data_IF_570029011490
#
_entry.id   IF_570029011490
#
_cell.length_a   1.000
_cell.length_b   1.000
_cell.length_c   1.000
_cell.angle_alpha   90.00
_cell.angle_beta   90.00
_cell.angle_gamma   90.00
#
_symmetry.space_group_name_H-M   'P 1'
#
loop_
_entity.id
_entity.type
_entity.pdbx_description
1 polymer ?
#
# COMPACT_ATOMS: atom_id res chain seq x y z
N UNK A 1 -17.78 -18.94 -8.93
CA UNK A 1 -16.53 -19.52 -9.13
C UNK A 1 -15.95 -20.00 -10.96
N UNK A 2 -16.31 -19.78 -11.69
CA UNK A 2 -16.08 -20.10 -12.85
C UNK A 2 -16.36 -18.59 -13.56
N UNK A 3 -16.68 -17.53 -13.50
CA UNK A 3 -15.84 -16.16 -13.45
C UNK A 3 -15.00 -15.29 -12.90
N UNK A 4 -14.71 -16.07 -11.65
CA UNK A 4 -13.32 -15.47 -11.18
C UNK A 4 -11.91 -16.36 -11.45
N UNK A 5 -12.18 -17.80 -12.53
CA UNK A 5 -11.38 -18.61 -12.46
C UNK A 5 -11.08 -17.92 -14.40
N UNK A 6 -12.27 -17.23 -14.96
CA UNK A 6 -11.78 -17.09 -16.46
C UNK A 6 -11.44 -15.64 -16.28
N UNK A 7 -12.20 -14.54 -15.31
CA UNK A 7 -11.59 -13.68 -15.09
C UNK A 7 -9.78 -13.40 -14.88
N UNK A 8 -9.50 -14.80 -13.91
CA UNK A 8 -7.69 -14.63 -13.47
C UNK A 8 -6.95 -15.47 -14.45
N UNK A 9 -7.39 -16.08 -15.15
CA UNK A 9 -7.07 -16.40 -16.80
C UNK A 9 -6.75 -15.54 -17.52
N UNK A 10 -7.87 -14.70 -17.76
CA UNK A 10 -7.60 -13.57 -18.40
C UNK A 10 -6.46 -12.37 -17.87
N UNK A 11 -6.20 -12.12 -16.24
CA UNK A 11 -5.49 -11.40 -15.81
C UNK A 11 -3.96 -12.10 -15.89
N UNK A 12 -3.69 -13.23 -16.14
CA UNK A 12 -2.61 -13.54 -16.78
C UNK A 12 -2.39 -13.50 -17.62
N UNK A 13 -2.95 -13.82 -19.36
CA UNK A 13 -2.97 -13.17 -20.36
C UNK A 13 -2.91 -11.59 -20.61
N UNK A 14 -2.79 -10.84 -19.82
CA UNK A 14 -2.56 -9.37 -19.60
C UNK A 14 -1.66 -9.29 -19.25
N UNK A 15 -0.79 -9.98 -18.76
CA UNK A 15 0.26 -9.03 -17.78
C UNK A 15 1.67 -10.52 -18.34
N UNK A 16 2.36 -9.85 -19.02
CA UNK A 16 3.44 -10.70 -20.00
C UNK A 16 4.19 -11.11 -18.56
N UNK A 17 4.34 -10.20 -17.65
CA UNK A 17 5.63 -10.34 -16.31
C UNK A 17 5.14 -11.93 -14.91
N UNK A 18 3.92 -11.99 -15.27
CA UNK A 18 3.28 -12.97 -14.82
C UNK A 18 3.53 -14.46 -15.16
N UNK A 19 4.27 -14.41 -16.65
CA UNK A 19 5.23 -15.10 -17.18
C UNK A 19 6.17 -16.00 -16.65
N UNK A 20 6.62 -15.05 -15.60
CA UNK A 20 7.85 -15.15 -14.73
C UNK A 20 7.80 -14.77 -13.58
N UNK A 21 6.90 -15.47 -12.80
CA UNK A 21 6.72 -15.76 -11.57
C UNK A 21 7.64 -15.46 -10.70
N UNK A 22 8.05 -15.04 -9.42
CA UNK A 22 8.90 -14.35 -8.53
C UNK A 22 9.76 -13.31 -8.57
N UNK A 23 9.76 -12.86 -9.66
CA UNK A 23 10.72 -11.74 -10.21
C UNK A 23 11.53 -11.22 -8.96
N UNK A 24 11.01 -10.44 -7.69
CA UNK A 24 11.48 -9.85 -7.52
C UNK A 24 12.27 -11.11 -6.22
N UNK A 25 11.51 -12.04 -5.51
CA UNK A 25 12.24 -13.14 -5.11
C UNK A 25 13.68 -13.40 -5.79
N UNK A 26 13.83 -13.54 -6.86
CA UNK A 26 14.53 -13.78 -7.54
C UNK A 26 16.04 -12.86 -7.52
N UNK A 27 15.61 -11.68 -7.82
CA UNK A 27 16.12 -10.83 -7.28
C UNK A 27 16.98 -10.76 -5.87
N UNK A 28 16.27 -10.67 -4.97
CA UNK A 28 16.59 -11.21 -3.83
C UNK A 28 17.76 -12.27 -3.36
N UNK A 29 17.36 -12.94 -4.21
CA UNK A 29 18.00 -14.56 -4.39
C UNK A 29 19.60 -14.48 -4.91
N UNK A 30 19.59 -13.60 -6.40
CA UNK A 30 20.70 -13.64 -6.65
C UNK A 30 21.71 -12.35 -6.00
N UNK A 31 20.84 -11.44 -5.06
CA UNK A 31 21.81 -9.94 -4.72
C UNK A 31 22.70 -10.77 -3.42
N UNK A 32 21.48 -12.19 -2.76
CA UNK A 32 21.74 -12.81 -1.80
C UNK A 32 23.23 -13.87 -2.06
N UNK A 33 23.29 -14.55 -3.19
CA UNK A 33 24.23 -14.94 -3.62
C UNK A 33 25.66 -14.51 -3.89
N UNK A 34 25.48 -13.31 -4.55
CA UNK A 34 26.64 -12.17 -4.79
C UNK A 34 27.32 -11.69 -3.98
N UNK A 35 26.25 -11.55 -2.05
CA UNK A 35 26.77 -11.15 -1.13
C UNK A 35 27.73 -12.58 -0.18
N UNK A 36 27.07 -13.80 -0.96
CA UNK A 36 27.77 -14.65 -0.14
C UNK A 36 28.81 -15.07 -0.61
N UNK A 37 29.62 -14.70 -1.55
CA UNK A 37 30.27 -14.35 -2.55
C UNK A 37 31.19 -13.33 -2.23
N UNK A 38 31.37 -12.20 -1.80
CA UNK A 38 31.42 -11.46 -0.92
C UNK A 38 31.81 -9.87 -2.62
N UNK A 39 30.99 -10.71 -3.38
CA UNK A 39 30.52 -9.88 -4.74
C UNK A 39 29.84 -8.88 -4.60
N UNK A 40 29.49 -7.49 -5.42
CA UNK A 40 28.60 -6.54 -5.77
C UNK A 40 27.04 -6.66 -5.77
N UNK A 41 26.25 -6.54 -4.40
CA UNK A 41 24.79 -6.67 -4.87
C UNK A 41 24.41 -5.86 -6.05
N UNK A 42 24.93 -4.54 -6.29
CA UNK A 42 24.02 -3.55 -6.44
C UNK A 42 25.00 -3.45 -8.35
N UNK A 43 25.71 -4.66 -8.62
CA UNK A 43 25.81 -5.22 -10.00
C UNK A 43 24.82 -5.56 -10.86
N UNK A 44 23.82 -4.74 -11.80
CA UNK A 44 22.89 -5.33 -12.83
C UNK A 44 23.62 -6.12 -13.32
N UNK A 45 24.86 -5.94 -14.21
CA UNK A 45 24.96 -7.54 -14.76
C UNK A 45 25.25 -8.70 -14.04
N UNK A 46 25.39 -8.50 -13.03
CA UNK A 46 25.50 -9.97 -12.27
C UNK A 46 24.14 -9.89 -11.63
N UNK A 47 24.01 -9.63 -11.22
CA UNK A 47 22.21 -9.68 -10.27
C UNK A 47 20.78 -10.28 -11.70
N UNK A 48 21.54 -9.65 -12.80
CA UNK A 48 20.44 -10.17 -14.05
C UNK A 48 21.18 -10.99 -14.86
N UNK A 49 21.93 -11.63 -14.67
CA UNK A 49 22.70 -12.84 -15.06
C UNK A 49 21.82 -14.16 -13.99
N UNK A 50 21.84 -14.01 -12.91
CA UNK A 50 21.36 -15.13 -11.35
C UNK A 50 19.58 -15.01 -11.92
N UNK A 51 19.16 -13.80 -11.39
CA UNK A 51 17.90 -13.38 -11.19
C UNK A 51 17.01 -13.98 -12.72
N UNK A 52 17.44 -14.10 -13.90
CA UNK A 52 16.64 -13.77 -15.37
C UNK A 52 15.91 -12.98 -15.30
N UNK A 53 16.18 -11.79 -15.02
CA UNK A 53 15.66 -10.30 -14.78
C UNK A 53 16.38 -9.28 -15.33
N UNK A 54 16.05 -8.55 -15.88
CA UNK A 54 16.09 -6.32 -16.62
C UNK A 54 16.52 -5.95 -15.12
N UNK A 55 16.29 -6.24 -13.98
CA UNK A 55 16.15 -4.83 -12.98
C UNK A 55 17.36 -5.29 -11.70
N UNK A 56 17.48 -4.22 -11.35
CA UNK A 56 18.39 -4.26 -10.18
C UNK A 56 18.18 -4.40 -8.95
N UNK A 57 19.12 -4.59 -8.54
CA UNK A 57 18.74 -4.57 -6.49
C UNK A 57 18.82 -3.47 -6.07
N UNK A 58 17.35 -3.05 -5.71
CA UNK A 58 17.12 -2.13 -4.72
C UNK A 58 17.06 -1.55 -3.31
N UNK A 59 18.01 -2.28 -2.05
CA UNK A 59 17.58 -2.07 -0.61
C UNK A 59 18.77 -1.37 -0.86
N UNK A 60 18.65 -0.56 0.19
CA UNK A 60 19.51 0.54 0.94
C UNK A 60 20.58 -0.28 1.63
N UNK A 61 22.15 0.47 1.75
CA UNK A 61 22.67 -0.13 2.26
C UNK A 61 22.92 -1.48 3.58
N UNK A 62 22.24 -0.24 4.56
CA UNK A 62 22.14 -0.97 5.77
C UNK A 62 21.29 -1.98 6.11
N UNK A 63 20.46 -2.08 5.22
CA UNK A 63 19.31 -3.19 5.67
C UNK A 63 19.86 -4.70 4.84
N UNK A 64 20.98 -4.39 3.18
CA UNK A 64 21.86 -4.89 2.64
C UNK A 64 22.60 -5.38 3.53
N UNK A 65 23.44 -4.65 4.44
CA UNK A 65 24.25 -5.50 5.23
C UNK A 65 23.67 -6.17 6.30
N UNK A 66 22.63 -5.93 6.91
CA UNK A 66 21.74 -7.19 7.73
C UNK A 66 21.12 -8.27 6.86
N UNK A 67 21.15 -8.18 5.77
CA UNK A 67 20.53 -9.38 4.96
C UNK A 67 22.11 -10.23 4.45
N UNK A 68 23.22 -9.90 4.74
CA UNK A 68 24.46 -10.63 4.23
C UNK A 68 24.79 -10.99 5.34
N UNK A 69 24.55 -10.29 6.59
CA UNK A 69 24.46 -11.08 7.71
C UNK A 69 23.66 -11.96 8.19
N UNK A 70 22.87 -12.05 7.72
CA UNK A 70 21.47 -12.81 8.39
C UNK A 70 21.77 -14.37 6.78
N UNK A 71 21.90 -13.99 5.67
CA UNK A 71 22.27 -15.14 4.89
C UNK A 71 23.60 -15.70 5.04
N UNK A 72 24.77 -15.12 5.29
CA UNK A 72 25.89 -15.92 6.27
C UNK A 72 25.50 -17.01 7.19
N UNK A 73 24.59 -16.11 8.03
CA UNK A 73 24.33 -17.62 9.38
C UNK A 73 23.56 -18.76 8.98
N UNK A 74 23.10 -18.33 7.96
CA UNK A 74 21.72 -19.58 7.41
C UNK A 74 22.22 -19.74 6.20
N UNK A 75 22.92 -19.52 5.56
CA UNK A 75 22.80 -19.80 4.21
C UNK A 75 21.67 -19.29 3.17
N UNK A 76 22.54 -18.66 1.72
CA UNK A 76 21.35 -17.49 1.27
C UNK A 76 20.08 -18.13 0.64
N UNK A 77 20.44 -19.59 0.15
CA UNK A 77 19.25 -20.49 0.10
C UNK A 77 18.17 -20.17 0.88
N UNK A 78 18.36 -20.31 2.31
CA UNK A 78 17.58 -21.23 3.15
C UNK A 78 17.00 -19.60 3.57
N UNK A 79 17.58 -18.42 3.55
CA UNK A 79 17.22 -17.36 3.66
C UNK A 79 16.27 -17.10 3.10
N UNK A 80 16.53 -16.54 1.65
CA UNK A 80 15.87 -16.31 0.56
C UNK A 80 14.72 -17.17 0.15
N UNK A 81 14.58 -18.40 0.86
CA UNK A 81 13.45 -19.26 0.97
C UNK A 81 12.37 -18.69 1.66
N UNK A 82 13.12 -18.42 3.02
CA UNK A 82 12.23 -17.76 4.50
C UNK A 82 12.12 -16.42 4.24
N UNK A 83 12.27 -15.17 3.10
CA UNK A 83 11.90 -14.53 2.53
C UNK A 83 10.83 -14.74 1.82
N UNK A 84 10.86 -15.34 0.88
CA UNK A 84 10.07 -15.56 0.11
C UNK A 84 8.36 -16.09 0.72
N UNK A 85 8.72 -16.85 1.67
CA UNK A 85 7.40 -17.36 2.86
C UNK A 85 7.00 -16.49 3.03
N UNK A 86 7.78 -15.80 3.94
CA UNK A 86 7.71 -14.50 4.99
C UNK A 86 6.34 -13.51 4.10
N UNK A 87 7.00 -13.39 2.97
CA UNK A 87 6.30 -12.14 2.16
C UNK A 87 5.13 -13.31 1.59
N UNK A 88 4.54 -14.29 1.04
CA UNK A 88 3.30 -14.99 1.03
C UNK A 88 2.26 -15.29 2.16
N UNK A 89 3.00 -15.76 3.08
CA UNK A 89 2.50 -15.78 4.89
C UNK A 89 1.76 -13.78 4.89
N UNK A 90 2.95 -13.12 4.61
CA UNK A 90 2.28 -11.72 5.07
C UNK A 90 1.18 -10.95 4.26
N UNK A 91 0.81 -11.29 2.81
CA UNK A 91 -0.28 -11.37 1.92
C UNK A 91 -1.25 -11.83 2.56
N UNK A 92 -1.58 -12.68 3.36
CA UNK A 92 -2.92 -13.33 3.86
C UNK A 92 -2.92 -12.46 5.28
N UNK A 93 -1.99 -12.57 5.85
CA UNK A 93 -2.22 -11.50 7.10
C UNK A 93 -2.43 -10.39 6.77
N UNK A 94 -2.38 -9.94 5.99
CA UNK A 94 -2.48 -8.15 5.61
C UNK A 94 -3.81 -8.51 5.07
N UNK A 95 -4.65 -8.95 4.59
CA UNK A 95 -5.81 -9.34 3.87
C UNK A 95 -6.70 -9.72 5.61
N UNK A 96 -6.54 -10.74 6.12
CA UNK A 96 -6.93 -11.03 7.18
C UNK A 96 -7.15 -9.87 8.26
N UNK A 97 -6.00 -9.17 8.12
CA UNK A 97 -6.47 -8.09 9.84
C UNK A 97 -6.97 -6.58 8.63
N UNK A 98 -6.64 -6.55 7.52
CA UNK A 98 -7.57 -5.61 6.93
C UNK A 98 -8.93 -5.69 6.77
N UNK A 99 -9.43 -6.83 6.85
CA UNK A 99 -10.84 -7.29 7.18
C UNK A 99 -11.77 -7.14 8.33
N UNK A 100 -10.77 -8.04 9.30
CA UNK A 100 -10.78 -7.42 10.81
C UNK A 100 -11.03 -6.12 11.13
N UNK A 101 -10.18 -5.38 10.77
CA UNK A 101 -10.16 -3.75 11.30
C UNK A 101 -10.90 -2.80 10.48
N UNK A 102 -11.40 -3.39 9.38
CA UNK A 102 -12.37 -2.17 8.91
C UNK A 102 -13.91 -3.13 8.72
N UNK A 103 -14.05 -4.15 8.73
CA UNK A 103 -15.43 -4.47 9.48
C UNK A 103 -15.42 -5.35 10.60
N UNK A 104 -14.56 -5.26 11.55
CA UNK A 104 -15.25 -5.10 13.18
C UNK A 104 -15.25 -6.55 13.45
N UNK A 105 -15.06 -7.59 11.87
CA UNK A 105 -15.78 -9.15 12.15
C UNK A 105 -15.18 -10.03 11.16
N UNK A 106 -14.74 -10.90 11.06
CA UNK A 106 -14.00 -12.01 10.25
C UNK A 106 -15.44 -13.06 10.08
N UNK A 107 -15.53 -13.01 9.20
CA UNK A 107 -16.85 -14.22 8.21
C UNK A 107 -15.90 -15.08 7.37
N UNK A 108 -16.02 -16.62 6.83
CA UNK A 108 -15.59 -16.66 5.56
C UNK A 108 -15.77 -15.96 4.06
N UNK A 109 -17.51 -15.86 4.13
CA UNK A 109 -17.92 -14.96 2.89
C UNK A 109 -17.16 -13.84 2.77
N UNK A 110 -16.99 -12.88 4.04
CA UNK A 110 -15.74 -11.00 4.16
C UNK A 110 -14.92 -12.10 3.79
N UNK A 111 -13.42 -12.89 4.24
CA UNK A 111 -12.67 -12.93 4.00
C UNK A 111 -12.60 -13.12 2.20
N UNK A 112 -13.35 -14.12 1.65
CA UNK A 112 -13.48 -14.47 0.54
C UNK A 112 -13.50 -13.02 -0.27
N UNK A 113 -14.07 -12.64 -0.12
CA UNK A 113 -14.84 -11.44 -0.71
C UNK A 113 -13.53 -10.26 -0.29
N UNK A 114 -13.05 -10.05 0.12
CA UNK A 114 -11.61 -9.33 0.67
C UNK A 114 -10.31 -9.90 0.01
N UNK A 115 -10.18 -11.56 -0.45
CA UNK A 115 -9.54 -12.01 -0.89
C UNK A 115 -9.53 -11.59 -2.60
N UNK A 116 -10.93 -11.89 -2.88
CA UNK A 116 -11.40 -12.06 -4.22
C UNK A 116 -10.80 -10.14 -4.60
N UNK A 117 -11.08 -9.07 -4.05
CA UNK A 117 -11.05 -8.14 -3.90
C UNK A 117 -9.73 -7.51 -4.16
N UNK A 118 -8.69 -7.92 -3.12
CA UNK A 118 -6.68 -7.73 -2.76
C UNK A 118 -7.15 -8.09 -4.22
N UNK A 119 -6.92 -9.20 -4.85
CA UNK A 119 -6.61 -10.11 -6.15
C UNK A 119 -6.70 -9.17 -7.09
N UNK A 120 -8.18 -8.48 -7.34
CA UNK A 120 -8.81 -8.37 -8.61
C UNK A 120 -8.59 -6.49 -8.22
N UNK A 121 -8.40 -6.48 -7.10
CA UNK A 121 -8.20 -4.58 -7.68
C UNK A 121 -6.66 -4.41 -8.41
N UNK A 122 -7.04 -3.36 -9.39
CA UNK A 122 -5.78 -2.44 -9.41
C UNK A 122 -5.19 -3.49 -10.38
N UNK A 123 -5.88 -3.41 -11.53
CA UNK A 123 -4.69 -4.12 -12.90
C UNK A 123 -4.05 -5.76 -11.72
N UNK A 124 -4.93 -6.42 -10.87
CA UNK A 124 -4.61 -7.80 -10.33
C UNK A 124 -3.47 -7.26 -9.30
N UNK A 125 -3.50 -6.44 -8.66
CA UNK A 125 -2.20 -5.99 -8.04
C UNK A 125 -2.22 -6.56 -6.81
N UNK A 126 -2.90 -7.58 -6.14
CA UNK A 126 -2.82 -8.53 -4.92
C UNK A 126 -2.30 -10.32 -5.74
N UNK A 127 -2.50 -9.97 -7.33
CA UNK A 127 -2.08 -11.13 -7.73
C UNK A 127 -0.44 -10.49 -7.31
N UNK A 128 -0.65 -9.62 -8.80
CA UNK A 128 1.43 -9.03 -8.44
C UNK A 128 2.48 -8.94 -7.19
N UNK A 129 1.43 -8.92 -6.40
CA UNK A 129 1.99 -8.46 -5.13
C UNK A 129 2.33 -10.58 -4.76
N UNK A 130 1.48 -10.70 -4.71
CA UNK A 130 1.83 -12.53 -4.08
C UNK A 130 2.77 -12.92 -5.15
N UNK A 131 2.48 -13.32 -6.04
CA UNK A 131 3.51 -13.48 -6.99
C UNK A 131 4.75 -12.94 -7.62
N UNK A 132 5.02 -11.71 -7.17
CA UNK A 132 6.13 -10.74 -7.07
C UNK A 132 7.30 -11.20 -6.33
N UNK A 133 6.22 -11.04 -5.17
CA UNK A 133 6.47 -11.84 -3.84
C UNK A 133 8.00 -11.14 -3.52
N UNK A 134 7.54 -9.47 -3.58
CA UNK A 134 7.85 -7.80 -3.01
C UNK A 134 8.05 -8.00 -1.72
N UNK A 135 8.98 -7.89 -0.88
CA UNK A 135 9.64 -7.67 0.68
C UNK A 135 8.95 -6.66 1.04
N UNK A 136 8.04 -5.20 0.49
CA UNK A 136 7.00 -4.34 1.34
C UNK A 136 5.77 -5.24 1.74
N UNK A 137 5.35 -6.35 1.28
CA UNK A 137 4.09 -6.65 1.97
C UNK A 137 4.68 -7.47 3.31
N UNK A 138 5.77 -8.00 3.67
CA UNK A 138 6.50 -8.18 5.08
C UNK A 138 6.43 -6.86 6.22
N UNK A 139 6.55 -5.76 5.35
CA UNK A 139 6.37 -4.48 5.93
C UNK A 139 5.14 -4.11 6.53
N UNK A 140 4.35 -4.21 4.89
CA UNK A 140 3.16 -3.88 5.27
C UNK A 140 2.30 -4.52 6.66
N UNK A 141 2.66 -6.22 6.78
CA UNK A 141 1.86 -6.60 8.09
C UNK A 141 2.41 -6.55 8.96
N UNK A 142 3.75 -6.29 8.91
CA UNK A 142 4.33 -5.65 10.50
C UNK A 142 3.85 -4.55 10.81
N UNK A 143 3.13 -3.37 10.21
CA UNK A 143 2.51 -2.23 10.19
C UNK A 143 1.06 -2.20 10.63
N UNK A 144 0.38 -3.22 9.89
CA UNK A 144 -1.11 -3.19 9.91
C UNK A 144 -1.02 -3.89 10.97
N UNK A 145 -0.41 -5.07 11.50
CA UNK A 145 -0.13 -5.85 12.79
C UNK A 145 -0.52 -4.96 13.97
N UNK A 146 0.83 -4.13 14.07
CA UNK A 146 0.88 -3.44 14.85
C UNK A 146 -0.27 -1.89 14.97
N UNK A 147 -1.13 -1.57 13.89
CA UNK A 147 -1.73 -1.18 13.81
C UNK A 147 -2.94 -1.75 14.77
N UNK A 148 -3.62 -3.05 14.47
CA UNK A 148 -4.09 -3.29 14.80
C UNK A 148 -4.23 -3.71 16.21
N UNK A 149 -3.39 -3.97 16.90
CA UNK A 149 -2.72 -3.81 18.40
C UNK A 149 -3.07 -2.78 18.93
N UNK A 150 -2.60 -1.43 18.16
CA UNK A 150 -2.69 -0.06 18.86
C UNK A 150 -4.17 0.27 18.39
N UNK A 151 -5.22 0.22 17.99
CA UNK A 151 -6.37 0.41 17.65
C UNK A 151 -7.11 -0.14 18.55
N UNK A 152 -6.34 -1.46 19.65
CA UNK A 152 -7.00 -2.13 20.55
C UNK A 152 -6.65 -1.55 21.61
N UNK A 153 -5.46 -1.50 22.14
CA UNK A 153 -4.58 -1.19 23.53
C UNK A 153 -4.03 0.44 23.66
N UNK A 154 -4.38 1.13 22.49
CA UNK A 154 -4.10 2.66 22.56
C UNK A 154 -2.63 2.69 22.77
N UNK A 155 -1.77 2.08 22.44
CA UNK A 155 -0.24 1.86 22.52
C UNK A 155 0.26 1.82 21.20
N UNK A 156 1.26 2.86 20.73
CA UNK A 156 1.29 3.03 19.53
C UNK A 156 2.98 2.44 19.28
N UNK A 157 3.66 2.38 20.81
CA UNK A 157 5.27 2.14 20.47
C UNK A 157 5.57 1.20 19.35
N UNK A 158 4.95 -0.07 19.28
CA UNK A 158 5.26 -1.28 18.45
C UNK A 158 5.18 -0.69 16.95
N UNK A 159 4.10 0.00 16.38
CA UNK A 159 3.69 0.85 15.62
C UNK A 159 4.94 1.52 14.93
N UNK A 160 5.15 2.58 15.68
CA UNK A 160 6.80 3.76 15.98
C UNK A 160 7.94 2.71 15.35
N UNK A 161 8.05 1.73 16.19
CA UNK A 161 9.06 0.80 15.77
C UNK A 161 9.20 -0.16 14.37
N UNK A 162 7.81 -0.52 14.15
CA UNK A 162 7.49 -0.79 12.82
C UNK A 162 7.54 -0.15 11.42
N UNK A 163 7.23 1.12 12.10
CA UNK A 163 7.48 2.31 11.03
C UNK A 163 8.60 2.68 10.77
N UNK A 164 9.55 2.47 12.15
CA UNK A 164 11.00 2.87 11.81
C UNK A 164 11.83 1.98 11.30
N UNK A 165 11.35 0.66 11.52
CA UNK A 165 12.49 -0.71 10.54
C UNK A 165 11.69 -0.56 9.26
N UNK A 166 10.79 -0.36 8.83
CA UNK A 166 10.08 -0.67 7.90
C UNK A 166 10.45 0.91 6.23
N UNK A 167 10.82 1.96 7.44
CA UNK A 167 11.20 2.91 6.87
C UNK A 167 12.80 3.24 6.32
N UNK A 168 13.52 2.29 6.99
CA UNK A 168 14.87 1.83 7.05
C UNK A 168 15.08 1.32 5.33
N UNK A 169 14.46 0.04 5.27
CA UNK A 169 14.00 -0.05 3.97
C UNK A 169 13.62 0.50 2.80
N UNK A 170 12.46 1.16 2.83
CA UNK A 170 11.41 1.83 2.00
C UNK A 170 11.27 2.97 2.79
N UNK A 171 11.88 4.44 2.25
CA UNK A 171 11.25 5.43 2.74
C UNK A 171 10.00 5.90 3.36
N UNK A 172 9.05 5.57 2.41
CA UNK A 172 7.66 5.47 1.91
C UNK A 172 6.97 5.29 3.16
N UNK A 173 7.56 4.32 3.49
CA UNK A 173 6.66 3.66 5.14
C UNK A 173 6.42 5.20 5.93
N UNK A 174 7.17 5.71 6.27
CA UNK A 174 6.59 6.79 6.97
C UNK A 174 4.90 7.94 7.09
N UNK A 175 4.51 7.41 5.79
CA UNK A 175 3.37 8.07 5.07
C UNK A 175 2.51 7.37 6.68
N UNK A 176 2.34 5.97 6.84
CA UNK A 176 1.74 5.55 7.71
C UNK A 176 1.97 6.26 9.42
N UNK A 177 2.96 6.84 9.63
CA UNK A 177 2.63 8.07 11.14
C UNK A 177 1.44 8.82 11.24
N UNK A 178 0.59 9.20 9.49
CA UNK A 178 -0.48 9.72 9.81
C UNK A 178 -2.04 8.80 10.42
N UNK A 179 -1.63 7.58 11.11
CA UNK A 179 -2.60 7.09 11.51
C UNK A 179 -2.45 7.32 13.02
N UNK A 180 -1.72 7.11 14.15
CA UNK A 180 -1.64 7.36 15.29
C UNK A 180 -1.98 9.29 15.33
N UNK A 181 -1.88 10.03 14.50
CA UNK A 181 -1.88 11.58 14.31
C UNK A 181 -3.10 11.82 14.15
N UNK A 182 -3.99 11.31 12.84
CA UNK A 182 -4.88 11.41 12.78
C UNK A 182 -5.98 10.74 13.03
N UNK A 183 -5.93 9.50 13.57
CA UNK A 183 -7.30 9.05 14.07
C UNK A 183 -7.84 9.17 14.68
N UNK A 184 -7.59 10.12 16.13
CA UNK A 184 -8.40 10.93 16.97
C UNK A 184 -8.52 11.89 16.63
N UNK A 185 -8.76 12.80 15.46
CA UNK A 185 -8.18 13.93 15.04
C UNK A 185 -6.64 14.40 15.43
N UNK A 186 -6.09 15.76 15.44
CA UNK A 186 -4.91 15.94 15.57
C UNK A 186 -4.15 15.85 16.90
N UNK A 187 -3.25 14.78 16.73
CA UNK A 187 -2.94 14.82 18.46
C UNK A 187 -1.29 14.48 18.00
N UNK A 188 -1.03 15.96 18.72
CA UNK A 188 0.19 17.00 18.99
C UNK A 188 1.38 15.85 19.88
N UNK A 189 1.29 15.05 20.88
CA UNK A 189 2.05 13.61 21.06
C UNK A 189 2.52 12.81 20.10
N UNK A 190 1.16 12.43 19.36
CA UNK A 190 1.83 11.32 18.48
C UNK A 190 2.50 11.89 17.40
N UNK A 191 2.18 12.91 17.18
CA UNK A 191 2.50 13.73 15.98
C UNK A 191 4.51 14.27 16.06
N UNK A 192 4.73 14.28 17.31
CA UNK A 192 6.11 14.78 17.87
C UNK A 192 6.58 13.21 17.66
N UNK A 193 6.43 11.92 18.27
CA UNK A 193 7.07 10.95 18.34
C UNK A 193 6.86 10.85 16.84
N UNK A 194 6.29 11.04 16.07
CA UNK A 194 6.75 10.72 14.65
C UNK A 194 7.57 11.44 14.08
N UNK A 195 7.74 12.77 13.99
CA UNK A 195 8.74 13.52 13.66
C UNK A 195 10.01 13.12 14.20
N UNK A 196 10.20 12.34 15.73
CA UNK A 196 11.02 11.50 16.24
C UNK A 196 11.80 10.05 14.90
N UNK A 197 11.07 9.79 14.72
CA UNK A 197 10.87 8.13 13.42
C UNK A 197 11.40 8.95 12.36
N UNK A 198 10.67 10.19 11.70
CA UNK A 198 11.36 10.42 10.42
C UNK A 198 12.83 11.39 10.88
N UNK A 199 12.78 12.13 11.70
CA UNK A 199 14.63 12.20 12.03
C UNK A 199 15.54 11.00 11.81
N UNK A 200 14.70 10.05 12.84
CA UNK A 200 15.88 8.88 13.17
C UNK A 200 15.68 8.03 12.25
N UNK A 201 14.96 8.02 11.36
CA UNK A 201 15.33 7.12 9.80
C UNK A 201 15.82 8.17 8.56
N UNK A 202 15.91 9.46 8.94
CA UNK A 202 16.98 10.46 8.27
C UNK A 202 18.45 10.50 8.93
N UNK A 203 18.51 10.17 9.74
CA UNK A 203 19.90 10.15 11.07
C UNK A 203 20.23 8.89 10.17
N UNK A 204 19.61 7.21 9.71
CA UNK A 204 20.05 5.78 10.03
C UNK A 204 20.59 6.25 8.27
N UNK A 205 20.16 6.68 7.28
CA UNK A 205 20.14 7.02 6.10
C UNK A 205 21.58 8.14 5.96
N UNK A 206 21.90 8.79 6.80
CA UNK A 206 22.96 10.02 6.80
C UNK A 206 24.33 8.78 7.16
N UNK A 207 23.82 8.08 8.40
CA UNK A 207 24.91 7.10 8.97
C UNK A 207 25.45 5.97 7.87
N UNK A 208 24.38 5.87 6.97
CA UNK A 208 24.63 4.28 6.04
C UNK A 208 25.68 5.19 4.84
N UNK A 209 24.96 6.28 4.51
CA UNK A 209 26.20 6.95 3.57
C UNK A 209 27.31 7.51 3.93
N UNK A 210 27.63 7.76 5.26
CA UNK A 210 28.51 7.53 5.92
C UNK A 210 29.53 6.76 6.15
N UNK A 211 29.07 5.36 6.69
CA UNK A 211 29.55 3.98 6.46
C UNK A 211 29.83 3.16 5.41
N UNK A 212 28.78 3.63 4.24
CA UNK A 212 29.07 3.00 2.89
C UNK A 212 28.85 3.58 2.08
N UNK A 213 29.96 4.47 1.62
CA UNK A 213 29.88 5.53 0.39
C UNK A 213 29.00 5.01 -0.34
N UNK A 214 30.39 3.93 -1.10
CA UNK A 214 30.26 3.40 -2.73
C UNK A 214 28.99 2.73 -2.76
N UNK A 215 28.82 2.01 -1.72
CA UNK A 215 27.44 1.33 -1.43
C UNK A 215 26.02 2.08 -1.76
N UNK A 216 26.46 2.71 -0.93
CA UNK A 216 25.33 4.46 -1.14
C UNK A 216 25.35 4.73 -2.47
N UNK A 217 26.06 5.25 -3.15
CA UNK A 217 26.33 5.98 -4.57
C UNK A 217 25.64 4.97 -5.52
N UNK A 218 26.33 3.53 -5.46
CA UNK A 218 25.29 2.54 -6.40
C UNK A 218 24.10 2.35 -6.08
N UNK A 219 23.12 2.14 -4.77
CA UNK A 219 22.56 1.97 -4.66
C UNK A 219 21.31 3.70 -4.84
N UNK A 220 21.84 4.42 -5.08
CA UNK A 220 21.24 5.95 -5.49
C UNK A 220 21.35 5.99 -6.75
N UNK A 221 22.46 5.65 -7.95
CA UNK A 221 22.41 4.78 -9.24
C UNK A 221 21.35 4.06 -9.49
N UNK A 222 21.12 2.72 -8.93
CA UNK A 222 20.88 1.98 -9.06
C UNK A 222 18.78 2.40 -9.19
N UNK A 223 18.35 2.45 -8.03
CA UNK A 223 17.42 3.55 -7.73
C UNK A 223 17.18 4.37 -9.12
N UNK A 224 18.22 5.29 -9.11
CA UNK A 224 17.17 6.37 -10.71
C UNK A 224 17.58 5.47 -11.76
N UNK A 225 17.75 4.82 -12.28
CA UNK A 225 18.27 4.28 -13.01
C UNK A 225 16.77 2.99 -13.56
N UNK A 226 16.33 2.35 -12.73
CA UNK A 226 15.03 1.90 -12.18
C UNK A 226 13.67 2.39 -12.29
N UNK A 227 13.85 3.06 -11.31
CA UNK A 227 12.68 4.37 -10.57
C UNK A 227 12.30 5.53 -11.91
N UNK A 228 13.42 6.15 -12.35
CA UNK A 228 13.43 6.83 -13.42
C UNK A 228 13.23 6.72 -14.67
N UNK A 229 14.36 6.12 -15.21
CA UNK A 229 14.65 5.36 -16.60
C UNK A 229 14.02 4.57 -17.22
N UNK A 230 14.12 3.15 -16.33
CA UNK A 230 13.65 2.32 -16.90
C UNK A 230 12.27 2.15 -17.10
N UNK A 231 11.42 2.25 -15.68
CA UNK A 231 10.43 2.69 -15.42
C UNK A 231 9.13 3.52 -15.65
N UNK A 232 9.78 4.43 -16.10
CA UNK A 232 9.13 5.78 -16.62
C UNK A 232 8.25 6.53 -15.40
N UNK A 233 8.87 6.82 -14.43
CA UNK A 233 8.64 7.90 -13.24
C UNK A 233 7.69 7.65 -12.29
N UNK A 234 7.88 7.50 -11.18
CA UNK A 234 6.94 7.46 -10.07
C UNK A 234 6.16 6.23 -10.08
N UNK A 235 6.00 4.82 -10.84
CA UNK A 235 5.34 3.79 -10.73
C UNK A 235 3.83 4.78 -10.93
N UNK A 236 2.66 3.75 -10.33
CA UNK A 236 1.23 4.55 -10.64
C UNK A 236 0.88 5.47 -9.68
N UNK A 237 1.79 6.32 -9.41
CA UNK A 237 1.38 7.71 -8.06
C UNK A 237 0.79 8.78 -8.66
N UNK A 238 0.40 9.51 -7.58
CA UNK A 238 -0.25 11.05 -8.00
C UNK A 238 1.29 11.66 -8.57
N UNK A 239 2.41 11.87 -8.24
CA UNK A 239 3.36 12.15 -8.59
C UNK A 239 3.59 12.30 -9.86
N UNK A 240 3.50 10.77 -10.43
CA UNK A 240 3.72 10.41 -11.50
C UNK A 240 2.18 11.43 -13.01
N UNK A 241 1.15 11.46 -12.37
CA UNK A 241 -0.02 11.67 -12.90
C UNK A 241 0.61 13.82 -13.13
N UNK A 242 1.27 14.30 -11.58
CA UNK A 242 1.64 15.33 -11.69
C UNK A 242 2.45 15.92 -12.93
N UNK A 243 3.61 15.34 -13.06
CA UNK A 243 4.72 15.47 -13.82
C UNK A 243 3.96 15.11 -15.47
N UNK A 244 3.17 14.17 -15.61
CA UNK A 244 2.79 13.87 -16.86
C UNK A 244 1.35 15.08 -17.37
N UNK A 245 0.74 15.74 -16.22
CA UNK A 245 -0.22 16.40 -16.91
C UNK A 245 0.28 18.02 -16.67
N UNK A 246 1.12 18.12 -15.69
CA UNK A 246 2.27 19.89 -15.43
C UNK A 246 3.31 19.98 -16.32
N UNK A 247 3.97 18.37 -16.99
CA UNK A 247 5.08 18.55 -17.17
C UNK A 247 6.47 18.23 -16.44
N UNK A 248 7.78 18.21 -16.79
CA UNK A 248 8.94 17.53 -15.62
C UNK A 248 9.45 18.67 -14.57
N UNK A 249 8.65 19.61 -14.79
CA UNK A 249 8.58 20.66 -13.56
C UNK A 249 8.61 20.30 -11.83
N UNK A 250 9.11 19.82 -11.01
CA UNK A 250 9.13 19.85 -9.69
C UNK A 250 8.03 20.23 -9.22
N UNK A 251 7.88 21.27 -9.06
CA UNK A 251 6.30 22.46 -8.78
C UNK A 251 5.32 21.63 -9.16
N UNK A 252 4.98 21.20 -10.75
CA UNK A 252 3.57 20.21 -10.68
C UNK A 252 3.53 18.79 -10.25
N UNK A 253 4.42 18.26 -10.04
CA UNK A 253 4.84 16.94 -9.54
C UNK A 253 4.07 17.11 -7.77
N UNK A 254 4.72 18.43 -7.23
CA UNK A 254 4.83 18.29 -5.67
C UNK A 254 3.17 19.10 -5.48
N UNK A 255 3.19 20.10 -6.71
CA UNK A 255 1.67 20.35 -6.19
C UNK A 255 0.90 19.34 -6.54
N UNK A 256 0.50 18.54 -7.55
CA UNK A 256 -0.54 17.41 -7.26
C UNK A 256 -0.51 16.22 -6.03
N UNK A 257 0.72 16.28 -5.01
CA UNK A 257 0.81 15.29 -4.11
C UNK A 257 0.64 16.35 -3.02
N UNK A 258 0.54 17.69 -2.78
CA UNK A 258 0.09 18.40 -2.27
C UNK A 258 -1.38 18.64 -1.91
N UNK A 259 -1.65 18.57 -3.42
CA UNK A 259 -3.34 18.57 -3.57
C UNK A 259 -4.17 17.42 -3.25
N UNK A 260 -3.67 16.55 -3.51
CA UNK A 260 -4.37 15.15 -3.11
C UNK A 260 -3.84 14.96 -1.96
N UNK A 261 -2.87 15.56 -0.90
CA UNK A 261 -2.58 15.11 0.79
C UNK A 261 -4.10 15.69 0.82
N UNK A 262 -4.14 17.34 0.55
CA UNK A 262 -4.80 18.39 0.95
C UNK A 262 -6.58 18.08 1.20
N UNK A 263 -6.81 17.57 -0.31
CA UNK A 263 -8.12 16.52 -0.49
C UNK A 263 -8.17 15.84 0.75
N UNK A 264 -7.39 14.68 0.72
CA UNK A 264 -7.93 13.45 1.32
C UNK A 264 -7.83 13.81 2.74
N UNK A 265 -6.99 15.01 3.62
CA UNK A 265 -6.71 15.61 4.90
C UNK A 265 -8.09 16.10 5.21
N UNK A 266 -8.63 16.96 4.33
CA UNK A 266 -9.85 17.41 4.39
C UNK A 266 -11.06 16.88 4.54
N UNK A 267 -10.80 15.46 3.49
CA UNK A 267 -12.17 14.29 3.96
C UNK A 267 -11.72 14.08 5.21
N UNK A 268 -10.92 13.58 5.93
CA UNK A 268 -10.51 12.92 7.03
C UNK A 268 -11.06 14.00 8.40
N UNK A 269 -11.48 15.18 8.04
CA UNK A 269 -12.00 16.07 9.45
C UNK A 269 -13.29 15.90 9.16
N UNK A 270 -13.90 15.27 7.94
CA UNK A 270 -15.48 15.51 8.38
C UNK A 270 -15.97 14.15 8.82
N UNK A 271 -14.96 13.18 8.49
CA UNK A 271 -15.61 11.70 9.02
C UNK A 271 -15.57 11.34 10.60
N UNK A 272 -16.57 10.57 11.30
CA UNK A 272 -16.42 10.82 13.00
C UNK A 272 -15.19 9.87 13.51
N UNK A 273 -14.88 10.70 14.50
CA UNK A 273 -13.24 10.59 15.23
C UNK A 273 -13.58 8.59 15.42
N UNK A 274 -12.61 8.12 14.83
CA UNK A 274 -12.59 6.54 15.22
C UNK A 274 -13.59 5.37 14.49
N UNK A 275 -14.17 6.24 13.26
CA UNK A 275 -15.22 5.46 12.35
C UNK A 275 -14.51 4.70 11.75
N UNK A 276 -14.60 3.04 11.38
CA UNK A 276 -14.19 2.37 10.51
C UNK A 276 -14.02 3.21 8.92
N UNK A 277 -14.57 3.88 8.73
CA UNK A 277 -14.54 4.69 7.47
C UNK A 277 -13.30 5.83 7.54
N UNK A 278 -12.66 6.51 8.64
CA UNK A 278 -11.67 7.28 8.96
C UNK A 278 -10.21 6.15 8.66
N UNK A 279 -10.77 4.73 9.43
CA UNK A 279 -9.37 3.79 9.12
C UNK A 279 -8.82 3.95 7.54
N UNK A 280 -10.06 3.13 7.01
CA UNK A 280 -10.21 2.45 5.60
C UNK A 280 -9.56 3.78 4.87
N UNK A 281 -10.07 5.23 5.24
CA UNK A 281 -9.75 6.37 4.39
C UNK A 281 -7.92 6.82 4.72
N UNK A 282 -7.63 6.56 5.80
CA UNK A 282 -5.96 6.56 6.39
C UNK A 282 -5.56 5.35 5.50
N UNK A 283 -5.88 4.32 5.38
CA UNK A 283 -5.32 3.53 4.81
C UNK A 283 -4.66 3.71 3.14
N UNK A 284 -6.54 4.32 2.81
CA UNK A 284 -5.99 5.19 0.89
C UNK A 284 -5.28 6.11 0.90
N UNK A 285 -4.99 7.06 1.96
CA UNK A 285 -4.12 8.28 1.86
C UNK A 285 -2.53 7.52 2.44
N UNK A 286 -2.40 6.71 2.76
CA UNK A 286 -1.02 6.14 3.37
C UNK A 286 -0.85 5.84 1.60
N UNK A 287 -1.13 5.00 1.19
CA UNK A 287 -1.07 4.27 -0.03
C UNK A 287 -0.97 5.65 -1.34
N UNK A 288 -1.74 6.60 -1.32
CA UNK A 288 -1.95 7.40 -2.64
C UNK A 288 -0.81 8.14 -2.57
N UNK A 289 -0.66 8.97 -1.06
CA UNK A 289 0.68 9.47 -1.22
C UNK A 289 2.31 9.11 -1.37
N UNK A 290 2.09 7.74 -1.42
CA UNK A 290 3.11 6.99 -1.87
C UNK A 290 3.64 7.51 -3.04
N UNK A 291 4.89 8.26 -3.66
CA UNK A 291 5.53 8.87 -4.50
C UNK A 291 6.12 7.34 -5.63
N UNK A 292 6.02 6.24 -5.27
CA UNK A 292 6.57 5.62 -5.69
C UNK A 292 5.60 3.93 -6.08
N UNK A 293 4.26 4.26 -6.04
CA UNK A 293 3.04 3.38 -5.92
C UNK A 293 3.00 2.50 -7.04
N UNK A 294 3.28 1.09 -6.80
CA UNK A 294 3.01 0.43 -7.66
C UNK A 294 1.75 -0.77 -7.38
N UNK A 295 1.71 -1.34 -8.70
CA UNK A 295 0.34 -2.31 -8.50
C UNK A 295 0.27 -2.64 -7.10
N UNK A 296 1.36 -3.68 -6.79
CA UNK A 296 1.56 -4.56 -5.72
C UNK A 296 1.53 -3.49 -4.63
N UNK A 297 2.19 -2.48 -4.33
CA UNK A 297 1.92 -1.99 -3.24
C UNK A 297 0.42 -1.14 -2.60
N UNK A 298 -0.36 -1.31 -3.82
CA UNK A 298 -1.59 -0.39 -3.88
C UNK A 298 -2.53 -1.40 -3.51
N UNK A 299 -2.57 -2.91 -3.27
CA UNK A 299 -3.64 -3.69 -3.40
C UNK A 299 -3.82 -3.79 -1.51
N UNK A 300 -2.77 -3.12 -0.68
CA UNK A 300 -3.36 -2.53 0.67
C UNK A 300 -4.66 -0.82 0.49
N UNK A 301 -4.39 -0.88 -0.46
CA UNK A 301 -5.66 -0.04 0.07
C UNK A 301 -7.32 -0.85 -1.04
N UNK A 302 -6.79 -1.36 -1.26
CA UNK A 302 -8.44 -2.41 -2.29
C UNK A 302 -9.54 -2.83 -1.35
N UNK A 303 -9.18 -3.55 -0.35
CA UNK A 303 -10.12 -3.35 1.07
C UNK A 303 -10.55 -2.45 1.58
N UNK A 304 -9.81 -1.55 1.98
CA UNK A 304 -10.49 0.37 2.30
C UNK A 304 -11.22 0.71 1.57
N UNK A 305 -10.80 0.85 0.08
CA UNK A 305 -11.54 1.49 -1.12
C UNK A 305 -12.55 1.02 -1.84
N UNK A 306 -12.43 -0.36 -1.33
CA UNK A 306 -13.78 -1.21 -1.37
C UNK A 306 -14.99 -0.68 -0.58
N UNK A 307 -14.55 -0.83 1.03
CA UNK A 307 -14.90 -0.66 2.12
C UNK A 307 -16.11 0.83 1.68
N UNK A 308 -15.16 2.03 1.33
CA UNK A 308 -16.04 3.31 1.62
C UNK A 308 -16.83 2.90 0.12
N UNK A 309 -16.25 2.55 -1.19
CA UNK A 309 -17.77 2.85 -2.36
C UNK A 309 -18.95 1.67 -1.44
N UNK A 310 -18.47 0.94 -0.80
CA UNK A 310 -20.15 0.08 -0.26
C UNK A 310 -20.66 1.31 0.65
N UNK A 311 -19.87 1.78 1.60
CA UNK A 311 -20.71 2.03 2.25
C UNK A 311 -21.20 3.39 1.51
N UNK A 312 -20.83 3.84 0.97
CA UNK A 312 -21.17 4.93 0.23
C UNK A 312 -22.28 5.14 -0.51
N UNK A 313 -22.64 3.85 -1.34
CA UNK A 313 -23.52 3.30 -2.01
C UNK A 313 -24.94 2.73 -1.63
N UNK A 314 -24.79 2.17 -0.06
CA UNK A 314 -25.70 1.75 0.53
C UNK A 314 -26.91 2.22 0.95
N UNK A 315 -26.47 3.71 0.91
CA UNK A 315 -27.57 4.27 1.50
C UNK A 315 -28.76 4.38 0.29
N UNK A 316 -28.64 4.43 -0.88
CA UNK A 316 -29.27 4.49 -2.54
C UNK A 316 -29.68 3.31 -2.46
N UNK A 317 -29.38 1.97 -1.93
CA UNK A 317 -30.13 0.52 -2.43
C UNK A 317 -30.69 0.54 -1.58
N UNK A 318 -32.12 0.66 -1.55
CA UNK A 318 -33.51 -0.01 -0.52
C UNK A 318 -33.45 -1.09 -0.30
N UNK A 319 -32.28 -2.06 0.01
CA UNK A 319 -33.41 -3.76 -0.41
C UNK A 319 -31.37 -4.07 0.14
N UNK A 320 -31.60 -5.39 0.74
CA UNK A 320 -30.68 -5.98 1.94
C UNK A 320 -29.89 -6.81 1.23
N UNK A 321 -30.24 -7.10 -0.38
CA UNK A 321 -29.64 -7.98 -1.36
C UNK A 321 -28.82 -7.71 -2.08
N UNK A 322 -28.46 -5.87 -1.92
CA UNK A 322 -27.52 -5.07 -2.97
C UNK A 322 -26.37 -5.47 -2.62
N UNK A 323 -25.78 -5.81 -1.45
CA UNK A 323 -24.71 -6.50 -1.15
C UNK A 323 -23.35 -7.07 -2.40
N UNK A 324 -24.00 -8.01 -2.89
CA UNK A 324 -23.66 -8.79 -4.39
C UNK A 324 -23.34 -7.99 -5.75
N UNK A 325 -24.69 -7.43 -6.17
CA UNK A 325 -24.58 -6.27 -7.04
C UNK A 325 -23.47 -5.57 -7.12
N UNK A 326 -23.10 -4.50 -5.71
CA UNK A 326 -22.26 -3.31 -5.72
C UNK A 326 -20.76 -4.37 -5.71
N UNK A 327 -20.17 -5.31 -4.79
CA UNK A 327 -18.92 -5.70 -4.76
C UNK A 327 -19.12 -6.07 -6.36
N UNK A 328 -20.00 -6.76 -7.29
CA UNK A 328 -19.82 -7.16 -8.72
C UNK A 328 -19.69 -5.95 -9.64
N UNK A 329 -20.25 -3.98 -9.02
CA UNK A 329 -20.04 -2.93 -10.00
C UNK A 329 -18.93 -2.69 -9.64
N UNK A 330 -18.56 -2.58 -8.36
CA UNK A 330 -17.01 -2.10 -7.74
C UNK A 330 -15.92 -2.57 -8.67
N UNK A 331 -16.63 -4.30 -8.82
CA UNK A 331 -15.49 -4.77 -9.41
C UNK A 331 -15.24 -4.51 -11.09
N UNK A 332 -16.35 -4.10 -11.36
CA UNK A 332 -16.56 -3.68 -12.90
C UNK A 332 -15.84 -2.60 -13.06
N UNK A 333 -16.28 -1.25 -11.96
CA UNK A 333 -15.82 -0.09 -11.99
C UNK A 333 -14.10 -0.37 -11.99
N UNK A 334 -13.69 -0.48 -10.97
CA UNK A 334 -12.30 -1.41 -11.07
C UNK A 334 -11.84 -2.18 -11.98
N UNK A 335 -12.45 -2.82 -12.74
CA UNK A 335 -12.16 -3.54 -14.65
C UNK A 335 -12.36 -2.67 -15.41
N UNK A 336 -13.03 -1.24 -15.09
CA UNK A 336 -13.15 -0.57 -16.17
C UNK A 336 -11.90 1.12 -16.26
N UNK A 337 -11.24 0.90 -14.80
CA UNK A 337 -9.92 1.09 -14.64
C UNK A 337 -8.65 0.80 -15.07
N UNK A 338 -9.19 -0.81 -15.47
CA UNK A 338 -7.91 -1.56 -16.03
C UNK A 338 -8.09 -1.23 -17.70
N UNK A 339 -8.91 -0.43 -18.36
CA UNK A 339 -8.46 0.16 -19.60
C UNK A 339 -7.91 1.69 -19.45
N UNK A 340 -7.88 2.30 -19.07
CA UNK A 340 -7.11 3.76 -19.17
C UNK A 340 -6.23 3.46 -18.94
N UNK A 341 -5.72 4.28 -20.24
CA UNK A 341 -3.84 4.73 -20.62
C UNK A 341 -2.79 5.36 -19.59
N UNK A 342 -4.55 6.13 -18.52
CA UNK A 342 -3.63 6.91 -17.44
C UNK A 342 -4.41 6.16 -15.88
N UNK A 343 -3.66 5.46 -15.82
CA UNK A 343 -4.28 4.55 -14.20
C UNK A 343 -4.24 5.42 -13.39
N UNK A 344 -2.88 5.99 -13.23
CA UNK A 344 -2.69 6.91 -12.55
C UNK A 344 -3.75 8.29 -11.97
N UNK A 345 -3.84 8.85 -13.29
CA UNK A 345 -4.80 9.61 -12.63
C UNK A 345 -6.72 9.22 -12.65
N UNK A 346 -7.08 7.70 -12.89
CA UNK A 346 -8.12 6.46 -12.53
C UNK A 346 -7.59 6.60 -10.60
N UNK A 347 -6.70 6.61 -10.19
CA UNK A 347 -7.08 6.19 -8.89
C UNK A 347 -6.77 7.15 -8.27
N UNK A 348 -6.08 8.56 -8.55
CA UNK A 348 -6.86 9.84 -7.78
C UNK A 348 -7.88 9.89 -8.42
N UNK A 349 -8.96 9.82 -9.17
CA UNK A 349 -9.80 10.51 -9.04
C UNK A 349 -11.06 9.65 -8.75
N UNK A 350 -10.58 7.84 -8.99
CA UNK A 350 -11.17 7.25 -7.63
C UNK A 350 -11.45 7.57 -6.79
N UNK A 351 -9.94 7.96 -5.65
CA UNK A 351 -9.67 7.86 -4.49
C UNK A 351 -10.19 9.21 -3.83
N UNK A 352 -10.12 10.41 -4.32
CA UNK A 352 -11.10 11.53 -4.44
C UNK A 352 -12.55 11.55 -4.68
N UNK A 353 -13.06 10.34 -5.44
CA UNK A 353 -14.61 10.34 -5.25
C UNK A 353 -15.23 8.84 -4.17
N UNK A 354 -14.28 8.28 -3.96
CA UNK A 354 -14.63 7.53 -2.78
C UNK A 354 -14.14 8.28 -1.46
N UNK A 355 -13.21 9.43 -1.39
CA UNK A 355 -13.67 10.55 -0.06
C UNK A 355 -14.72 11.48 0.21
N UNK A 356 -15.29 11.66 -1.54
CA UNK A 356 -16.14 12.60 -1.07
C UNK A 356 -17.23 11.70 -1.27
N UNK A 357 -17.69 10.67 -1.66
CA UNK A 357 -18.76 9.85 -1.88
C UNK A 357 -18.75 9.74 -0.32
N UNK A 358 -17.55 8.70 0.18
CA UNK A 358 -17.56 8.68 1.95
C UNK A 358 -18.35 9.96 3.09
N UNK A 359 -17.82 10.91 2.68
CA UNK A 359 -18.10 12.25 3.58
C UNK A 359 -19.67 12.58 2.83
N UNK A 360 -19.95 12.27 2.34
CA UNK A 360 -21.68 12.37 1.69
C UNK A 360 -22.67 11.69 2.26
N UNK A 361 -22.19 10.51 2.46
CA UNK A 361 -23.26 9.63 2.62
C UNK A 361 -23.13 9.96 4.63
N UNK A 362 -21.90 9.81 5.01
CA UNK A 362 -22.32 9.65 6.08
C UNK A 362 -22.88 11.16 6.79
N UNK A 363 -22.67 12.05 5.91
CA UNK A 363 -24.02 13.51 6.11
C UNK A 363 -25.25 12.90 5.74
N UNK A 364 -25.67 12.54 4.99
CA UNK A 364 -26.85 12.11 4.72
C UNK A 364 -27.22 11.17 5.99
N UNK A 365 -26.35 10.00 6.57
CA UNK A 365 -26.62 9.40 7.49
C UNK A 365 -27.44 10.01 9.06
N UNK A 366 -26.12 11.32 9.04
CA UNK A 366 -26.57 11.76 10.13
C UNK A 366 -27.71 12.46 10.13
N UNK A 367 -28.03 13.07 9.04
CA UNK A 367 -28.96 14.07 8.79
C UNK A 367 -30.83 13.39 8.90
N UNK A 368 -30.61 12.29 8.27
CA UNK A 368 -31.45 11.15 8.62
C UNK A 368 -31.86 10.46 10.10
N UNK A 369 -30.79 10.77 10.86
CA UNK A 369 -31.25 10.44 12.32
C UNK A 369 -31.58 11.53 12.88
N UNK A 370 -31.17 12.96 12.83
CA UNK A 370 -31.45 13.97 13.24
C UNK A 370 -33.17 14.21 12.96
N UNK A 371 -33.32 14.03 11.39
CA UNK A 371 -34.80 13.87 11.40
C UNK A 371 -35.63 13.12 12.00
N UNK A 372 -35.05 11.31 12.59
CA UNK A 372 -36.45 10.37 13.21
C UNK A 372 -35.70 10.78 14.42
N UNK A 373 -35.10 11.80 14.91
CA UNK A 373 -35.72 12.19 16.14
C UNK A 373 -36.36 12.98 16.66
N UNK A 374 -36.63 14.01 15.45
CA UNK A 374 -37.11 15.88 15.59
C UNK A 374 -38.97 14.86 14.83
N UNK A 375 -39.07 13.65 14.29
CA UNK A 375 -40.45 13.69 14.38
C UNK A 375 -41.33 13.43 15.42
N UNK A 376 -41.88 15.14 16.41
CA UNK A 376 -43.05 14.32 17.54
C UNK A 376 -43.41 13.40 17.60
N UNK A 377 -43.51 13.22 18.83
CA UNK A 377 -44.56 11.86 19.13
C UNK A 377 -45.82 12.38 19.04
N UNK A 378 -46.50 12.33 18.00
CA UNK A 378 -47.76 13.32 17.64
C UNK A 378 -48.72 12.11 17.42
N UNK A 379 -49.22 10.97 17.93
CA UNK A 379 -50.51 10.44 17.42
C UNK A 379 -50.68 10.03 19.40
N UNK A 380 -51.67 11.08 19.87
CA UNK A 380 -52.64 10.71 21.09
C UNK A 380 -53.44 11.08 20.77
#
# INVERSE_FOLDING_TARGET
MLLVVAWWLRVISLHPDLANPWWDWRIYQAALDIMASNGDPYSIEQVSALSATNMAFVTPPLPAQIMRWASWLTGPHVFGYALWLATVTSYFVCVVLLTKIIHKRLSPGLLALSLATSLAAFKGGGVQALLGANMSIVFHAAIITTIYYGLRDRRWTAFYMAVLVSAVFKPYFVLYLIFPVLLDGWAWKEFRTGCGVVVATALLYAAAALAFPDEQALFMRNLTEDAFEKLRFFGESAFNAGRVTFGDKMYGTIGAAVFAGLVLLSCLFWLPRHAESRIAALFCVAVILNPRVNHYDAFIAAIPMTYLIARAVAPYLKRQWASLPLASAGLVFVSFLYRSEHPVLTWLICGLLVAVLAVSSERLTQSNRVGALQEPAHSG
#
